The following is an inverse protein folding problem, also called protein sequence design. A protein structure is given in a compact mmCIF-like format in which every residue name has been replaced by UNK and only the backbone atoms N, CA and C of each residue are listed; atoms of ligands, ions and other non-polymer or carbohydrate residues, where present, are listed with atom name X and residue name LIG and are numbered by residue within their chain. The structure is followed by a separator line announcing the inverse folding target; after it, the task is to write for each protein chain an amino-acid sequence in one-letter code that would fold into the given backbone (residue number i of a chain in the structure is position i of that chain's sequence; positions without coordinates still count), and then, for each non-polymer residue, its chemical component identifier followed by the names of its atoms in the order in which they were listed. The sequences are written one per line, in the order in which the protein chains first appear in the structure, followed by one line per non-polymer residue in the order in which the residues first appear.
data_IF_163804499957
#
_entry.id   IF_163804499957
#
_cell.length_a   1.000
_cell.length_b   1.000
_cell.length_c   1.000
_cell.angle_alpha   90.00
_cell.angle_beta   90.00
_cell.angle_gamma   90.00
#
_symmetry.space_group_name_H-M   'P 1'
#
loop_
_entity.id
_entity.type
_entity.pdbx_description
1 polymer ?
#
# COMPACT_ATOMS: atom_id res chain seq x y z
N UNK A 1 -6.74 -2.73 10.68
CA UNK A 1 -5.62 -4.25 9.50
C UNK A 1 -4.34 -4.08 10.32
N UNK A 2 -3.32 -3.84 9.52
CA UNK A 2 -1.89 -3.90 10.18
C UNK A 2 -1.48 -3.63 11.83
N UNK A 3 -2.11 -2.92 12.12
CA UNK A 3 -1.96 -2.61 13.09
C UNK A 3 -2.66 -3.61 14.53
N UNK A 4 -4.09 -4.15 13.75
CA UNK A 4 -5.22 -4.77 14.93
C UNK A 4 -4.14 -6.03 14.54
N UNK A 5 -3.76 -6.90 13.48
CA UNK A 5 -2.73 -8.03 13.57
C UNK A 5 -1.47 -8.24 14.15
N UNK A 6 -0.92 -7.01 14.53
CA UNK A 6 0.29 -6.57 15.36
C UNK A 6 -0.25 -7.30 16.62
N UNK A 7 -1.10 -6.13 17.12
CA UNK A 7 -1.61 -6.11 18.30
C UNK A 7 -2.56 -7.84 19.17
N UNK A 8 -2.88 -8.26 18.15
CA UNK A 8 -3.55 -9.88 18.11
C UNK A 8 -2.49 -11.02 18.72
N UNK A 9 -1.43 -10.24 17.76
CA UNK A 9 0.13 -11.58 18.43
C UNK A 9 1.03 -11.00 19.49
N UNK A 10 1.06 -9.35 19.76
CA UNK A 10 2.25 -9.54 20.45
C UNK A 10 2.28 -9.35 21.69
N UNK A 11 1.34 -9.99 22.54
CA UNK A 11 1.33 -10.45 23.84
C UNK A 11 0.89 -11.76 23.99
N UNK A 12 0.58 -12.57 23.42
CA UNK A 12 0.50 -13.98 23.35
C UNK A 12 1.25 -14.85 22.70
N UNK A 13 2.02 -15.73 23.36
CA UNK A 13 2.85 -16.77 22.78
C UNK A 13 2.09 -17.89 22.22
N UNK A 14 0.61 -18.36 22.76
CA UNK A 14 -0.16 -19.24 22.27
C UNK A 14 -0.55 -18.88 21.29
N UNK A 15 -0.76 -17.66 20.85
CA UNK A 15 -1.11 -16.96 19.34
C UNK A 15 -0.26 -17.22 18.14
N UNK A 16 0.84 -16.91 18.67
CA UNK A 16 1.80 -17.15 18.05
C UNK A 16 2.31 -18.67 17.20
N UNK A 17 2.12 -19.41 18.11
CA UNK A 17 2.71 -20.89 18.23
C UNK A 17 1.44 -21.40 17.85
N UNK A 18 0.49 -21.33 17.62
CA UNK A 18 -0.75 -21.72 16.88
C UNK A 18 -0.68 -21.07 15.18
N UNK A 19 -0.56 -20.05 14.84
CA UNK A 19 -0.40 -18.79 14.06
C UNK A 19 0.91 -19.87 13.12
N UNK A 20 1.77 -20.26 13.70
CA UNK A 20 3.09 -20.61 13.15
C UNK A 20 2.70 -22.05 12.33
N UNK A 21 1.80 -23.16 12.94
CA UNK A 21 1.29 -24.32 12.61
C UNK A 21 0.46 -24.00 10.92
N UNK A 22 -0.28 -22.94 11.30
CA UNK A 22 -1.09 -22.40 9.82
C UNK A 22 0.39 -22.02 9.04
N UNK A 23 1.57 -21.55 8.99
CA UNK A 23 2.37 -20.78 8.40
C UNK A 23 3.64 -22.52 7.66
N UNK A 24 3.47 -23.28 8.87
CA UNK A 24 4.25 -24.67 8.23
C UNK A 24 2.82 -25.38 7.11
N UNK A 25 1.61 -24.95 7.15
CA UNK A 25 0.13 -25.54 6.17
C UNK A 25 0.95 -24.86 4.89
N UNK A 26 0.59 -23.79 4.98
CA UNK A 26 0.68 -22.67 3.56
C UNK A 26 2.41 -22.88 3.11
N UNK A 27 3.47 -23.83 3.62
CA UNK A 27 4.36 -22.72 3.31
C UNK A 27 5.22 -22.16 3.48
N UNK A 28 4.84 -21.00 3.88
CA UNK A 28 5.32 -19.71 4.72
C UNK A 28 6.11 -19.54 5.48
N UNK A 29 6.88 -19.03 5.10
CA UNK A 29 8.30 -18.04 6.33
C UNK A 29 7.69 -17.93 7.28
N UNK A 30 8.03 -18.06 8.47
CA UNK A 30 7.44 -17.33 10.12
C UNK A 30 8.14 -16.23 9.69
N UNK A 31 7.28 -15.14 9.79
CA UNK A 31 8.33 -13.59 9.79
C UNK A 31 7.32 -12.41 11.11
N UNK A 32 8.05 -12.32 12.20
CA UNK A 32 7.68 -11.59 12.69
C UNK A 32 6.99 -10.47 12.55
N UNK A 33 5.64 -10.03 13.27
CA UNK A 33 4.67 -9.56 12.57
C UNK A 33 5.42 -7.66 13.19
N UNK A 34 5.82 -6.74 12.35
CA UNK A 34 6.09 -5.78 12.59
C UNK A 34 5.23 -4.90 12.86
N UNK A 35 5.20 -3.96 14.04
CA UNK A 35 4.53 -3.20 14.79
C UNK A 35 4.52 -1.70 13.36
N UNK A 36 3.46 -1.18 13.09
CA UNK A 36 3.23 -0.14 12.42
C UNK A 36 2.92 0.89 13.10
N UNK A 37 3.69 2.33 13.08
CA UNK A 37 3.29 3.76 13.57
C UNK A 37 2.62 4.69 12.96
N UNK A 38 2.17 4.98 12.84
CA UNK A 38 1.02 6.06 11.99
C UNK A 38 1.88 7.22 11.70
N UNK A 39 2.84 7.51 12.12
CA UNK A 39 3.83 8.96 11.94
C UNK A 39 4.88 8.82 10.98
N UNK A 40 4.95 7.04 11.02
CA UNK A 40 6.20 6.40 9.61
C UNK A 40 5.38 5.98 8.26
N UNK A 41 5.90 6.46 7.50
CA UNK A 41 5.35 5.98 6.45
C UNK A 41 6.29 5.08 5.48
N UNK A 42 7.26 4.91 6.14
CA UNK A 42 7.95 3.83 5.54
C UNK A 42 7.99 2.58 6.77
N UNK A 43 7.98 2.30 7.89
CA UNK A 43 6.83 1.41 8.33
C UNK A 43 5.86 0.56 8.30
N UNK A 44 5.02 1.40 7.52
CA UNK A 44 3.53 1.38 6.60
C UNK A 44 3.93 0.25 5.76
N UNK A 45 5.00 0.21 4.92
CA UNK A 45 5.03 -0.69 3.69
C UNK A 45 5.48 -1.70 4.13
N UNK A 46 6.70 -1.88 4.99
CA UNK A 46 7.28 -2.71 5.83
C UNK A 46 6.12 -3.87 6.55
N UNK A 47 5.26 -3.17 7.19
CA UNK A 47 4.09 -4.28 7.40
C UNK A 47 3.35 -4.15 6.54
N UNK A 48 3.18 -3.61 5.76
CA UNK A 48 1.81 -4.20 4.33
C UNK A 48 2.64 -5.53 3.97
N UNK A 49 4.48 -5.30 3.69
CA UNK A 49 4.77 -6.21 2.72
C UNK A 49 5.06 -7.28 3.59
N UNK A 50 5.45 -7.57 4.54
CA UNK A 50 5.11 -8.51 5.47
C UNK A 50 3.67 -9.40 5.48
N UNK A 51 2.55 -8.21 5.51
CA UNK A 51 1.40 -8.95 5.88
C UNK A 51 0.99 -9.85 4.31
N UNK A 52 1.33 -8.98 3.51
CA UNK A 52 1.11 -9.98 1.79
C UNK A 52 2.02 -11.04 2.27
N UNK A 53 3.08 -10.97 2.81
CA UNK A 53 4.27 -11.93 2.46
C UNK A 53 3.80 -14.06 2.96
N UNK A 54 2.86 -13.14 4.48
CA UNK A 54 2.18 -14.17 5.18
C UNK A 54 1.01 -14.33 4.98
N UNK A 55 0.08 -14.01 3.86
CA UNK A 55 -1.05 -13.60 3.76
C UNK A 55 -2.19 -15.11 4.13
N UNK A 56 -1.63 -16.09 3.02
CA UNK A 56 -2.27 -17.10 3.31
C UNK A 56 -2.29 -18.26 4.63
N UNK A 57 -1.70 -17.93 5.25
CA UNK A 57 -1.13 -18.30 6.82
C UNK A 57 -2.15 -17.97 7.30
N UNK A 58 -2.40 -16.18 7.60
CA UNK A 58 -2.68 -15.22 8.35
C UNK A 58 -4.47 -15.64 7.84
N UNK A 59 -4.54 -15.93 6.71
CA UNK A 59 -6.00 -15.81 6.23
C UNK A 59 -6.68 -17.40 7.00
N UNK A 60 -6.03 -18.39 6.67
CA UNK A 60 -6.29 -19.43 7.39
C UNK A 60 -6.29 -19.47 8.99
N UNK A 61 -5.59 -18.90 9.87
CA UNK A 61 -5.93 -18.30 11.11
C UNK A 61 -6.86 -18.09 11.51
N UNK A 62 -7.39 -16.88 10.41
CA UNK A 62 -8.25 -16.05 10.91
C UNK A 62 -10.03 -16.52 10.89
N UNK A 63 -9.91 -18.02 9.74
CA UNK A 63 -10.64 -18.16 8.99
C UNK A 63 -10.97 -19.62 9.54
N UNK A 64 -10.34 -20.29 10.57
CA UNK A 64 -10.05 -21.80 11.00
C UNK A 64 -10.53 -21.28 12.49
N UNK A 65 -10.16 -20.44 12.76
CA UNK A 65 -10.35 -20.11 14.85
C UNK A 65 -11.81 -19.41 14.66
N UNK A 66 -12.68 -19.77 16.21
CA UNK A 66 -13.31 -18.69 16.85
C UNK A 66 -12.64 -18.33 17.84
N UNK A 67 -12.41 -16.85 18.05
CA UNK A 67 -12.09 -15.92 19.44
C UNK A 67 -13.66 -14.66 19.76
N UNK A 68 -14.26 -14.87 20.58
CA UNK A 68 -14.98 -13.83 21.28
C UNK A 68 -14.04 -12.40 21.21
N UNK A 69 -13.25 -12.33 21.33
CA UNK A 69 -12.53 -10.75 21.08
C UNK A 69 -12.97 -9.97 20.16
N UNK A 70 -13.45 -8.60 20.26
CA UNK A 70 -13.79 -7.65 19.23
C UNK A 70 -12.59 -7.52 18.13
N UNK A 71 -11.36 -7.81 18.67
CA UNK A 71 -10.29 -7.42 17.74
C UNK A 71 -10.32 -9.07 16.81
N UNK A 72 -10.89 -9.77 17.22
CA UNK A 72 -10.82 -11.04 16.44
C UNK A 72 -11.85 -10.82 15.31
N UNK A 73 -13.09 -10.74 15.48
CA UNK A 73 -14.06 -10.43 14.71
C UNK A 73 -13.61 -9.71 13.48
N UNK A 74 -13.12 -8.44 13.75
CA UNK A 74 -13.03 -7.10 13.04
C UNK A 74 -11.60 -8.09 11.77
N UNK A 75 -10.73 -8.59 12.58
CA UNK A 75 -9.75 -9.52 11.71
C UNK A 75 -10.18 -10.37 10.74
N UNK A 76 -11.24 -11.18 11.54
CA UNK A 76 -11.92 -11.84 10.70
C UNK A 76 -12.83 -11.56 9.56
N UNK A 77 -13.46 -10.30 9.41
CA UNK A 77 -14.22 -9.98 8.71
C UNK A 77 -13.31 -9.53 7.66
N UNK A 78 -12.09 -8.89 7.92
CA UNK A 78 -11.35 -8.54 6.31
C UNK A 78 -10.88 -9.91 6.02
N UNK A 79 -10.46 -10.76 6.53
CA UNK A 79 -9.54 -12.20 5.66
C UNK A 79 -10.68 -12.80 5.03
N UNK A 80 -12.05 -12.54 5.40
CA UNK A 80 -13.18 -13.08 4.86
C UNK A 80 -13.26 -12.29 3.49
N UNK A 81 -13.36 -11.05 3.57
CA UNK A 81 -13.65 -10.52 2.20
C UNK A 81 -12.20 -10.71 1.37
N UNK A 82 -12.57 -11.28 0.08
CA UNK A 82 -11.79 -11.01 -1.09
C UNK A 82 -11.01 -10.01 -1.66
N UNK A 83 -11.87 -8.62 -1.23
CA UNK A 83 -10.89 -7.36 -1.57
C UNK A 83 -10.08 -7.40 -0.84
N UNK A 84 -9.62 -7.85 -0.08
CA UNK A 84 -8.66 -7.46 1.30
C UNK A 84 -7.27 -7.47 0.77
N UNK A 85 -6.97 -8.49 0.11
CA UNK A 85 -5.62 -8.89 -0.35
C UNK A 85 -5.25 -7.35 -1.49
N UNK A 86 -6.24 -7.83 -2.15
CA UNK A 86 -6.05 -7.03 -3.08
C UNK A 86 -5.76 -5.24 -3.29
N UNK A 87 -6.51 -5.14 -1.71
CA UNK A 87 -6.42 -3.65 -1.67
C UNK A 87 -4.90 -3.28 -0.60
N UNK A 88 -4.50 -4.46 -0.26
CA UNK A 88 -2.83 -4.92 0.10
C UNK A 88 -1.79 -4.70 -0.67
N UNK A 89 -2.35 -5.52 -1.72
CA UNK A 89 -1.07 -5.16 -2.92
C UNK A 89 -1.42 -3.98 -3.73
N UNK A 90 -2.21 -2.97 -3.63
CA UNK A 90 -2.75 -1.64 -4.15
C UNK A 90 -1.81 -1.15 -3.28
N UNK A 91 -1.73 -1.15 -2.11
CA UNK A 91 -1.28 -0.29 -0.92
C UNK A 91 0.10 -0.24 -1.17
N UNK A 92 1.08 -1.76 -1.23
CA UNK A 92 1.92 -1.93 -1.69
C UNK A 92 3.00 -1.29 -2.68
N UNK A 93 2.06 -1.83 -3.95
CA UNK A 93 2.51 -0.75 -5.21
C UNK A 93 2.49 1.21 -5.39
N UNK A 94 1.42 1.37 -4.30
CA UNK A 94 1.14 3.34 -4.12
C UNK A 94 2.53 3.32 -3.61
N UNK A 95 2.62 2.73 -1.89
CA UNK A 95 3.68 2.97 -1.03
C UNK A 95 5.29 3.23 -1.63
N UNK A 96 5.26 2.03 -3.03
CA UNK A 96 7.02 2.11 -2.97
C UNK A 96 7.12 3.66 -3.85
N UNK A 97 6.59 4.14 -4.55
CA UNK A 97 7.02 5.29 -5.25
C UNK A 97 7.69 6.55 -4.29
N UNK A 98 6.23 6.53 -2.77
CA UNK A 98 6.67 7.55 -1.94
C UNK A 98 7.99 6.55 -0.80
N UNK A 99 8.45 6.01 -0.89
CA UNK A 99 9.39 5.88 0.21
C UNK A 99 10.77 5.70 -0.49
N UNK A 100 11.20 5.39 -1.79
CA UNK A 100 12.47 5.56 -2.31
C UNK A 100 12.66 7.41 -2.58
N UNK A 101 11.65 8.50 -2.77
CA UNK A 101 11.63 9.53 -2.24
C UNK A 101 11.99 9.92 -0.72
N UNK A 102 11.05 9.20 -0.01
CA UNK A 102 10.97 9.62 1.55
C UNK A 102 12.63 9.47 1.70
N UNK A 103 13.03 8.17 1.66
CA UNK A 103 14.66 8.04 1.83
C UNK A 103 15.48 8.88 1.63
N UNK A 104 15.67 9.36 0.20
CA UNK A 104 16.09 10.33 -0.47
C UNK A 104 16.08 11.35 0.95
N UNK A 105 15.01 12.32 1.08
CA UNK A 105 14.94 13.37 1.78
C UNK A 105 15.35 12.90 3.76
N UNK A 106 15.41 12.12 3.75
CA UNK A 106 15.62 11.70 5.25
C UNK A 106 17.39 11.28 5.22
N UNK A 107 18.42 11.79 4.14
CA UNK A 107 19.79 11.51 3.93
C UNK A 107 20.30 12.44 4.97
N UNK A 108 20.78 11.92 5.86
CA UNK A 108 21.81 12.80 6.34
C UNK A 108 23.12 13.91 5.76
N UNK A 109 23.58 13.49 4.58
CA UNK A 109 24.21 14.46 3.86
C UNK A 109 23.53 15.34 3.04
N UNK A 110 24.41 16.37 3.06
CA UNK A 110 23.58 17.76 2.10
C UNK A 110 23.00 17.35 0.50
N UNK A 111 21.62 17.36 0.51
CA UNK A 111 20.92 16.92 -0.24
C UNK A 111 20.26 18.29 -1.79
N UNK A 112 20.57 19.32 -0.86
CA UNK A 112 20.48 21.02 -1.52
C UNK A 112 20.66 21.16 -3.24
N UNK A 113 21.54 20.41 -3.48
CA UNK A 113 22.17 20.45 -4.83
C UNK A 113 21.26 19.82 -6.15
N UNK A 114 20.78 18.53 -4.96
CA UNK A 114 19.89 17.60 -6.10
C UNK A 114 18.58 17.32 -5.93
N UNK A 115 18.43 18.14 -4.74
CA UNK A 115 16.64 18.22 -4.20
C UNK A 115 15.80 18.25 -5.23
N UNK A 116 15.79 19.42 -6.04
CA UNK A 116 15.08 19.75 -7.48
C UNK A 116 14.58 18.71 -8.63
N UNK A 117 16.15 18.16 -9.05
CA UNK A 117 15.85 16.92 -10.04
C UNK A 117 15.18 16.02 -9.74
N UNK A 118 15.55 15.56 -8.13
CA UNK A 118 14.72 14.27 -7.26
C UNK A 118 13.43 14.49 -7.13
N UNK A 119 12.83 15.77 -7.13
CA UNK A 119 11.56 15.99 -6.86
C UNK A 119 11.09 16.16 -8.37
N UNK A 120 11.66 16.59 -9.02
CA UNK A 120 11.00 16.83 -10.91
C UNK A 120 10.68 15.47 -11.04
N UNK A 121 12.17 14.74 -10.87
CA UNK A 121 11.87 13.03 -11.21
C UNK A 121 10.82 12.14 -10.81
N UNK A 122 10.37 12.40 -9.36
CA UNK A 122 9.56 11.93 -8.04
C UNK A 122 8.22 12.34 -9.14
N UNK A 123 7.95 13.63 -9.44
CA UNK A 123 6.32 14.05 -10.12
C UNK A 123 6.49 13.24 -11.26
N UNK A 124 7.17 13.65 -11.61
CA UNK A 124 6.93 13.08 -13.23
C UNK A 124 6.74 11.23 -13.12
N UNK A 125 7.47 10.54 -12.41
CA UNK A 125 6.83 9.16 -12.30
C UNK A 125 5.56 9.07 -11.68
N UNK A 126 5.51 9.70 -10.61
CA UNK A 126 3.88 9.94 -10.11
C UNK A 126 2.62 10.83 -11.10
N UNK A 127 2.67 11.48 -11.87
CA UNK A 127 2.09 11.65 -12.39
C UNK A 127 1.84 10.64 -14.18
N UNK A 128 2.68 10.11 -14.36
CA UNK A 128 3.13 8.96 -15.31
C UNK A 128 2.03 7.73 -14.95
N UNK A 129 1.59 7.71 -14.19
CA UNK A 129 0.66 6.65 -13.24
C UNK A 129 -0.46 7.46 -13.71
N UNK A 130 -0.87 8.60 -14.16
CA UNK A 130 -2.20 9.43 -14.34
C UNK A 130 -2.36 10.18 -15.68
N UNK A 131 -1.21 10.38 -16.33
CA UNK A 131 -1.00 11.39 -17.47
C UNK A 131 -0.36 10.38 -18.52
N UNK A 132 -0.61 10.66 -19.85
CA UNK A 132 0.03 9.84 -20.98
C UNK A 132 1.45 10.32 -20.87
N UNK A 133 2.03 9.74 -21.51
CA UNK A 133 3.64 10.40 -22.24
C UNK A 133 3.54 11.56 -22.72
N UNK A 134 2.41 11.40 -23.74
CA UNK A 134 2.73 12.85 -24.68
C UNK A 134 2.11 14.02 -23.91
N UNK A 135 1.55 13.99 -22.29
CA UNK A 135 1.19 15.36 -21.67
C UNK A 135 2.66 15.92 -20.87
N UNK A 136 3.34 14.85 -20.05
CA UNK A 136 4.28 15.02 -19.58
C UNK A 136 6.12 15.38 -20.30
N UNK A 137 5.93 15.37 -22.25
CA UNK A 137 6.64 15.30 -22.74
C UNK A 137 6.20 16.88 -23.01
N UNK A 138 4.91 17.11 -23.42
CA UNK A 138 4.84 18.62 -23.66
C UNK A 138 5.34 19.34 -22.39
N UNK A 139 4.83 18.87 -21.41
CA UNK A 139 5.53 20.16 -20.29
C UNK A 139 7.16 20.07 -20.47
N UNK A 140 8.13 19.91 -20.87
CA UNK A 140 9.42 20.09 -21.22
C UNK A 140 9.86 20.39 -20.18
N UNK A 141 9.64 19.22 -18.81
CA UNK A 141 9.67 19.52 -17.73
C UNK A 141 9.48 20.35 -16.23
N UNK A 142 8.66 21.49 -16.70
CA UNK A 142 7.85 21.95 -15.54
C UNK A 142 6.30 21.56 -15.89
N UNK A 143 6.38 20.42 -14.46
CA UNK A 143 4.72 20.12 -14.59
C UNK A 143 3.67 20.99 -14.08
N UNK A 144 4.15 22.42 -13.52
CA UNK A 144 3.44 22.75 -13.08
C UNK A 144 1.96 23.64 -14.10
N UNK A 145 3.12 23.60 -15.56
CA UNK A 145 2.20 23.99 -16.59
C UNK A 145 0.77 23.26 -17.71
N UNK A 146 0.62 22.10 -16.76
CA UNK A 146 -0.16 21.15 -17.05
C UNK A 146 -1.52 21.13 -16.47
N UNK A 147 -2.84 21.41 -17.06
CA UNK A 147 -3.83 20.98 -16.42
C UNK A 147 -4.09 19.56 -16.19
N UNK A 148 -3.96 19.08 -15.24
CA UNK A 148 -4.37 17.90 -14.49
C UNK A 148 -5.56 17.26 -14.93
N UNK A 149 -6.44 18.28 -14.79
CA UNK A 149 -7.89 17.73 -14.74
C UNK A 149 -8.10 17.71 -16.75
N UNK A 150 -7.36 18.37 -17.64
CA UNK A 150 -7.97 18.46 -19.43
C UNK A 150 -8.20 16.42 -18.74
N UNK A 151 -9.06 16.15 -19.51
CA UNK A 151 -8.91 14.34 -20.08
C UNK A 151 -7.99 14.59 -21.71
N UNK A 152 -7.63 15.37 -22.66
CA UNK A 152 -6.47 15.09 -23.28
C UNK A 152 -5.76 14.86 -22.57
N UNK A 153 -5.01 15.08 -21.37
CA UNK A 153 -3.79 14.61 -20.70
C UNK A 153 -4.20 13.36 -20.22
N UNK A 154 -5.09 13.27 -19.83
CA UNK A 154 -5.37 11.77 -18.90
C UNK A 154 -5.41 10.47 -19.38
N UNK A 155 -4.68 9.01 -19.00
CA UNK A 155 -5.06 8.18 -19.78
C UNK A 155 -6.10 7.67 -20.36
N UNK A 156 -6.12 6.91 -21.37
CA UNK A 156 -7.74 7.08 -21.98
C UNK A 156 -8.66 6.16 -21.53
N UNK A 157 -8.51 5.09 -20.35
CA UNK A 157 -9.31 4.51 -19.67
C UNK A 157 -9.88 5.27 -18.51
N UNK A 158 -9.46 6.59 -18.22
CA UNK A 158 -9.73 7.73 -17.72
C UNK A 158 -10.78 8.19 -17.95
N UNK A 159 -10.91 8.83 -19.82
CA UNK A 159 -11.60 9.23 -20.38
C UNK A 159 -12.99 8.87 -20.35
N UNK A 160 -13.25 7.58 -20.40
CA UNK A 160 -14.46 6.92 -20.32
C UNK A 160 -15.71 7.30 -19.33
N UNK A 161 -15.21 7.12 -17.90
CA UNK A 161 -15.45 7.68 -16.69
C UNK A 161 -16.30 8.94 -16.56
N UNK A 162 -15.52 10.07 -17.21
CA UNK A 162 -16.15 11.39 -17.28
C UNK A 162 -17.37 11.89 -18.13
N UNK A 163 -17.47 10.81 -18.65
CA UNK A 163 -18.68 11.21 -19.97
C UNK A 163 -19.81 10.54 -19.53
N UNK A 164 -19.71 9.80 -18.00
CA UNK A 164 -20.92 9.21 -17.75
C UNK A 164 -21.75 9.70 -16.70
N UNK A 165 -22.29 10.87 -16.62
CA UNK A 165 -23.09 11.67 -16.31
C UNK A 165 -24.15 10.49 -16.12
N UNK A 166 -24.83 9.78 -15.09
CA UNK A 166 -25.88 8.90 -15.19
C UNK A 166 -26.97 9.79 -15.14
N UNK A 167 -27.70 10.07 -15.59
CA UNK A 167 -29.23 10.58 -15.50
C UNK A 167 -29.69 9.20 -14.54
N UNK A 168 -30.04 8.66 -13.20
CA UNK A 168 -31.30 8.22 -13.00
C UNK A 168 -32.05 8.81 -12.92
N UNK A 169 -32.96 8.62 -13.71
CA UNK A 169 -34.68 8.43 -13.63
C UNK A 169 -35.65 7.74 -12.12
#
# INVERSE_FOLDING_TARGET
MVIDIYYWFDKSTKRKALLAEFYSFHDVDYRKIVKHVNTRWLSLEQAVTQVLQQFPGLKSYFLSNDEHEARFGRLQTLFENPMTEVYLLFYQSSLQEFIHFNMFLQREDPIIPVVYEQTTSFLQNLTGKFLTVAAIKEAKGDLSTLDFKDPKFQHPEKRATSAKHIQFN
#
